data_IF_191931469957
#
_entry.id   IF_191931469957
#
_cell.length_a   1.000
_cell.length_b   1.000
_cell.length_c   1.000
_cell.angle_alpha   90.00
_cell.angle_beta   90.00
_cell.angle_gamma   90.00
#
_symmetry.space_group_name_H-M   'P 1'
#
loop_
_entity.id
_entity.type
_entity.pdbx_description
1 polymer ?
#
# COMPACT_ATOMS: atom_id res chain seq x y z
N UNK A 1 -53.44 6.49 -1.62
CA UNK A 1 -53.15 5.11 -0.91
C UNK A 1 -51.33 5.41 -1.19
N UNK A 2 -50.90 4.95 0.50
CA UNK A 2 -49.70 5.05 0.96
C UNK A 2 -48.40 5.14 -0.61
N UNK A 3 -47.74 5.90 -0.35
CA UNK A 3 -46.21 6.85 -0.71
C UNK A 3 -45.52 5.37 -0.44
N UNK A 4 -44.30 5.55 -1.60
CA UNK A 4 -43.03 4.71 -1.64
C UNK A 4 -42.07 4.56 0.06
N UNK A 5 -42.08 3.21 0.45
CA UNK A 5 -41.05 3.05 1.53
C UNK A 5 -39.80 2.48 0.84
N UNK A 6 -39.25 3.32 0.13
CA UNK A 6 -37.78 2.52 0.17
C UNK A 6 -37.05 2.93 1.52
N UNK A 7 -36.94 1.76 2.55
CA UNK A 7 -36.22 1.53 3.24
C UNK A 7 -34.41 1.50 2.83
N UNK A 8 -34.01 3.46 2.96
CA UNK A 8 -32.51 2.98 2.40
C UNK A 8 -31.97 2.21 3.96
N UNK A 9 -31.46 1.10 3.95
CA UNK A 9 -31.25 0.34 5.13
C UNK A 9 -29.50 1.10 5.53
N UNK A 10 -29.70 1.68 6.44
CA UNK A 10 -28.44 2.64 6.97
C UNK A 10 -27.26 1.35 6.76
N UNK A 11 -26.02 1.65 5.75
CA UNK A 11 -25.26 1.01 5.46
C UNK A 11 -24.15 0.84 6.84
N UNK A 12 -24.29 0.47 8.17
CA UNK A 12 -23.35 0.40 8.89
C UNK A 12 -21.75 0.65 8.44
N UNK A 13 -21.41 2.30 8.20
CA UNK A 13 -20.21 2.77 8.16
C UNK A 13 -19.25 1.74 9.16
N UNK A 14 -18.56 0.83 9.03
CA UNK A 14 -17.58 0.38 9.31
C UNK A 14 -16.02 1.02 9.38
N UNK A 15 -15.96 2.09 10.70
CA UNK A 15 -15.08 2.82 10.60
C UNK A 15 -13.66 2.12 10.83
N UNK A 16 -12.62 3.00 10.32
CA UNK A 16 -11.29 2.26 10.59
C UNK A 16 -11.17 3.16 11.82
N UNK A 17 -11.05 2.19 12.87
CA UNK A 17 -11.07 2.75 13.80
C UNK A 17 -9.51 2.42 14.41
N UNK A 18 -9.08 3.06 15.54
CA UNK A 18 -8.38 2.42 16.22
C UNK A 18 -7.69 1.31 16.66
N UNK A 19 -8.32 -0.12 16.74
CA UNK A 19 -8.21 -1.23 16.46
C UNK A 19 -7.53 -1.39 15.15
N UNK A 20 -8.16 -1.37 13.85
CA UNK A 20 -7.97 -1.54 12.31
C UNK A 20 -6.35 -1.04 12.51
N UNK A 21 -6.13 0.30 12.70
CA UNK A 21 -4.71 0.69 12.31
C UNK A 21 -3.84 -0.10 13.15
N UNK A 22 -3.82 -0.21 14.42
CA UNK A 22 -2.78 -1.10 15.12
C UNK A 22 -2.68 -2.46 14.58
N UNK A 23 -3.75 -3.11 14.31
CA UNK A 23 -3.96 -4.60 13.08
C UNK A 23 -2.76 -4.02 11.77
N UNK A 24 -3.38 -3.44 11.34
CA UNK A 24 -2.64 -2.68 9.74
C UNK A 24 -1.07 -2.67 10.40
N UNK A 25 -0.79 -2.10 11.51
CA UNK A 25 0.79 -1.65 11.83
C UNK A 25 1.41 -3.16 12.20
N UNK A 26 0.68 -3.81 13.37
CA UNK A 26 1.28 -5.00 13.36
C UNK A 26 1.68 -6.05 11.95
N UNK A 27 0.61 -5.37 11.47
CA UNK A 27 0.91 -6.99 9.71
C UNK A 27 1.92 -6.31 9.35
N UNK A 28 2.00 -5.33 9.12
CA UNK A 28 3.48 -4.71 8.15
C UNK A 28 4.60 -4.62 8.67
N UNK A 29 4.74 -4.66 10.15
CA UNK A 29 5.66 -5.01 11.12
C UNK A 29 6.25 -6.66 11.17
N UNK A 30 5.20 -7.13 10.93
CA UNK A 30 5.45 -8.70 11.02
C UNK A 30 5.70 -8.59 9.21
N UNK A 31 5.32 -8.04 8.27
CA UNK A 31 6.17 -8.60 7.13
C UNK A 31 7.76 -7.82 6.99
N UNK A 32 7.80 -6.93 7.27
CA UNK A 32 9.05 -6.49 7.45
C UNK A 32 10.44 -7.24 8.13
N UNK A 33 9.56 -8.24 9.34
CA UNK A 33 10.67 -8.83 9.99
C UNK A 33 10.99 -10.29 9.29
N UNK A 34 9.58 -10.67 8.99
CA UNK A 34 9.75 -11.89 7.80
C UNK A 34 10.51 -11.93 6.62
N UNK A 35 10.41 -10.85 5.83
CA UNK A 35 11.66 -10.28 4.94
C UNK A 35 12.72 -9.94 4.86
N UNK A 36 12.71 -9.64 6.51
CA UNK A 36 14.47 -9.05 6.43
C UNK A 36 15.50 -9.61 5.79
N UNK A 37 15.51 -10.50 5.92
CA UNK A 37 17.03 -11.38 5.34
C UNK A 37 16.58 -11.13 3.59
N UNK A 38 15.92 -11.22 3.15
CA UNK A 38 15.25 -11.42 1.41
C UNK A 38 15.88 -9.56 1.41
N UNK A 39 15.29 -8.98 2.19
CA UNK A 39 15.27 -7.05 2.03
C UNK A 39 16.91 -7.13 1.81
N UNK A 40 17.62 -7.84 2.89
CA UNK A 40 19.08 -7.51 2.78
C UNK A 40 19.79 -8.02 1.87
N UNK A 41 19.34 -9.14 1.59
CA UNK A 41 19.95 -9.58 -0.12
C UNK A 41 19.58 -8.97 -1.33
N UNK A 42 18.62 -8.41 -1.29
CA UNK A 42 18.19 -7.56 -2.27
C UNK A 42 18.74 -6.51 -2.53
N UNK A 43 19.07 -5.72 -1.17
CA UNK A 43 19.62 -4.13 -0.70
C UNK A 43 21.51 -4.08 -1.22
N UNK A 44 21.77 -5.25 -0.60
CA UNK A 44 23.42 -5.70 -0.75
C UNK A 44 23.52 -5.96 -2.57
N UNK A 45 22.31 -6.22 -3.33
CA UNK A 45 22.59 -7.09 -4.82
C UNK A 45 22.08 -5.90 -5.56
N UNK A 46 22.03 -4.78 -4.83
CA UNK A 46 21.31 -3.40 -5.78
C UNK A 46 22.30 -2.72 -5.60
N UNK A 47 23.19 -2.53 -6.89
CA UNK A 47 23.80 -0.99 -7.05
C UNK A 47 23.33 0.34 -7.05
N UNK A 48 22.26 0.36 -7.16
CA UNK A 48 21.32 2.42 -7.58
C UNK A 48 20.54 1.83 -5.93
N UNK A 49 20.28 0.80 -5.02
CA UNK A 49 19.13 0.85 -4.30
C UNK A 49 17.75 0.05 -4.32
N UNK A 50 17.41 0.05 -3.11
CA UNK A 50 16.13 -1.07 -3.00
C UNK A 50 14.85 -0.57 -2.48
N UNK A 51 13.72 -0.46 -3.51
CA UNK A 51 12.28 0.08 -3.08
C UNK A 51 11.39 -1.05 -2.69
N UNK A 52 11.49 -0.63 -1.56
CA UNK A 52 10.53 -1.49 -0.83
C UNK A 52 8.81 -0.90 -0.83
N UNK A 53 8.04 -1.85 -1.49
CA UNK A 53 6.75 -1.05 -1.30
C UNK A 53 5.41 -2.08 -0.42
N UNK A 54 4.57 -1.83 0.43
CA UNK A 54 3.63 -1.85 1.21
C UNK A 54 1.77 -2.30 0.53
N UNK A 55 1.22 -2.96 0.58
CA UNK A 55 0.18 -3.00 -0.19
C UNK A 55 -0.50 -3.33 1.07
N UNK A 56 -1.89 -2.23 0.89
CA UNK A 56 -2.82 -2.55 2.10
C UNK A 56 -4.20 -2.40 1.11
N UNK A 57 -5.20 -3.45 1.08
CA UNK A 57 -6.24 -3.28 0.97
C UNK A 57 -7.83 -4.03 2.03
N UNK A 58 -8.35 -3.04 2.04
CA UNK A 58 -9.30 -3.27 3.46
C UNK A 58 -10.82 -3.91 2.25
N UNK A 59 -11.75 -4.45 2.75
CA UNK A 59 -13.11 -4.94 2.35
C UNK A 59 -13.79 -5.12 3.78
N UNK A 60 -15.08 -5.47 3.20
CA UNK A 60 -16.12 -6.05 4.15
C UNK A 60 -16.25 -7.11 3.70
N UNK A 61 -15.84 -8.36 4.91
CA UNK A 61 -16.02 -10.05 4.73
C UNK A 61 -17.73 -9.95 4.49
N UNK A 62 -18.08 -10.97 3.47
CA UNK A 62 -19.45 -11.63 2.96
C UNK A 62 -20.29 -12.38 4.25
N UNK A 63 -19.28 -12.85 4.82
CA UNK A 63 -19.67 -13.73 6.04
C UNK A 63 -19.41 -13.57 7.37
N UNK A 64 -19.05 -12.26 7.47
CA UNK A 64 -18.60 -11.40 9.05
C UNK A 64 -18.89 -10.52 9.22
N UNK A 65 -19.55 -9.83 10.55
CA UNK A 65 -19.30 -8.26 10.61
C UNK A 65 -17.95 -7.73 11.18
N UNK A 66 -17.24 -6.84 10.24
CA UNK A 66 -15.83 -6.37 10.30
C UNK A 66 -15.37 -5.77 9.13
N UNK A 67 -13.83 -5.43 9.27
CA UNK A 67 -13.22 -4.96 8.13
C UNK A 67 -12.46 -6.67 7.90
N UNK A 68 -12.00 -6.48 6.71
CA UNK A 68 -10.79 -7.89 6.00
C UNK A 68 -9.85 -6.89 5.60
N UNK A 69 -9.06 -7.01 6.51
CA UNK A 69 -7.72 -6.26 6.38
C UNK A 69 -6.45 -7.96 5.45
N UNK A 70 -5.92 -7.26 4.09
CA UNK A 70 -5.05 -7.57 3.29
C UNK A 70 -3.97 -6.99 3.54
N UNK A 71 -2.51 -7.39 3.89
CA UNK A 71 -1.55 -7.00 3.62
C UNK A 71 -0.56 -7.42 2.63
N UNK A 72 0.26 -6.80 2.46
CA UNK A 72 1.16 -7.24 1.44
C UNK A 72 2.51 -6.46 1.00
N UNK A 73 3.92 -7.27 1.29
CA UNK A 73 5.05 -6.50 1.39
C UNK A 73 5.73 -7.07 -0.63
N UNK A 74 6.27 -5.85 -1.35
CA UNK A 74 7.01 -6.10 -2.83
C UNK A 74 8.35 -5.27 -2.07
N UNK A 75 9.55 -5.98 -3.07
CA UNK A 75 10.60 -5.23 -3.28
C UNK A 75 11.18 -5.89 -3.98
N UNK A 76 11.64 -4.59 -5.34
CA UNK A 76 12.19 -5.07 -6.77
C UNK A 76 13.43 -4.37 -6.56
N UNK A 77 14.48 -5.17 -6.92
CA UNK A 77 15.67 -4.76 -7.50
C UNK A 77 15.25 -3.59 -8.90
N UNK A 78 15.68 -2.56 -8.85
CA UNK A 78 15.01 -1.84 -9.42
C UNK A 78 13.76 -1.70 -9.61
N UNK A 79 12.81 -0.78 -9.73
CA UNK A 79 11.60 -0.42 -10.62
C UNK A 79 12.34 0.23 -11.71
N UNK A 80 12.37 -0.80 -12.84
CA UNK A 80 12.22 0.06 -14.23
C UNK A 80 11.05 0.63 -14.09
N UNK A 81 10.91 1.53 -13.28
CA UNK A 81 10.38 2.80 -13.58
C UNK A 81 10.67 3.41 -14.96
N UNK A 82 9.72 2.81 -16.10
CA UNK A 82 9.53 3.94 -17.27
C UNK A 82 8.78 5.23 -16.81
N UNK A 83 9.42 5.88 -16.25
CA UNK A 83 8.98 7.10 -15.88
C UNK A 83 10.59 8.03 -16.34
N UNK A 84 10.29 9.12 -17.51
CA UNK A 84 11.42 9.86 -18.12
C UNK A 84 11.07 10.93 -16.68
N UNK A 85 12.28 10.52 -16.08
CA UNK A 85 12.95 12.07 -14.80
C UNK A 85 14.08 12.66 -15.74
N UNK A 86 13.05 14.08 -16.14
CA UNK A 86 14.22 15.00 -16.54
C UNK A 86 14.71 16.20 -15.38
N UNK A 87 15.55 16.03 -15.18
CA UNK A 87 15.96 17.65 -14.95
C UNK A 87 16.78 18.46 -15.94
N UNK A 88 15.54 19.53 -15.58
CA UNK A 88 15.89 20.49 -16.59
C UNK A 88 16.20 21.96 -15.38
N UNK A 89 17.92 21.62 -15.79
CA UNK A 89 18.54 23.15 -15.06
C UNK A 89 17.96 24.39 -16.32
N UNK A 90 16.91 25.44 -16.08
CA UNK A 90 16.64 26.41 -16.81
C UNK A 90 18.02 27.79 -17.09
N UNK A 91 18.61 27.10 -16.18
CA UNK A 91 19.78 28.27 -16.03
C UNK A 91 20.79 27.87 -16.82
N UNK A 92 21.34 26.53 -17.57
CA UNK A 92 22.13 25.60 -18.34
C UNK A 92 21.87 24.97 -19.91
N UNK A 93 20.32 24.68 -19.73
CA UNK A 93 19.94 24.27 -20.90
C UNK A 93 20.43 22.83 -21.37
N UNK A 94 20.96 22.31 -20.25
CA UNK A 94 21.62 20.74 -21.18
C UNK A 94 20.67 19.66 -19.83
N UNK A 95 20.05 18.45 -20.88
CA UNK A 95 19.79 17.21 -20.60
C UNK A 95 20.94 16.40 -20.35
N UNK A 96 20.86 16.09 -18.93
CA UNK A 96 21.93 14.84 -18.89
C UNK A 96 21.55 13.46 -18.72
N UNK A 97 21.58 12.73 -19.97
CA UNK A 97 20.81 11.71 -19.84
C UNK A 97 21.83 10.71 -18.65
#
# INVERSE_FOLDING_TARGET
VVGENTEEMPGSFVHIGPKIAHQISRDIAALLRENLGDIDVAYTESEDGLSVAFTLKLSTPKTADGVKIETGINFVKERVKMGRVAVVDEKQGRLFD
#
